data_IF_146960617852
#
_entry.id   IF_146960617852
#
_cell.length_a   1.000
_cell.length_b   1.000
_cell.length_c   1.000
_cell.angle_alpha   90.00
_cell.angle_beta   90.00
_cell.angle_gamma   90.00
#
_symmetry.space_group_name_H-M   'P 1'
#
loop_
_entity.id
_entity.type
_entity.pdbx_description
1 polymer ?
#
# COMPACT_ATOMS: atom_id res chain seq x y z
N UNK A 1 -2.42 -26.80 14.71
CA UNK A 1 -3.61 -26.84 14.96
C UNK A 1 -3.57 -25.24 15.71
N UNK A 2 -2.58 -24.64 16.70
CA UNK A 2 -2.68 -23.57 17.13
C UNK A 2 -2.72 -22.63 15.79
N UNK A 3 -2.03 -22.87 14.89
CA UNK A 3 -2.07 -21.62 13.74
C UNK A 3 -3.20 -21.19 12.92
N UNK A 4 -4.30 -22.22 12.87
CA UNK A 4 -5.54 -22.30 12.47
C UNK A 4 -6.56 -21.96 13.97
N UNK A 5 -6.36 -21.72 14.68
CA UNK A 5 -7.22 -21.48 16.48
C UNK A 5 -6.04 -20.13 16.94
N UNK A 6 -6.48 -18.80 16.61
CA UNK A 6 -6.13 -17.92 16.77
C UNK A 6 -6.32 -17.62 18.17
N UNK A 7 -7.55 -18.20 19.11
CA UNK A 7 -7.72 -17.99 20.53
C UNK A 7 -6.41 -18.98 21.12
N UNK A 8 -6.25 -20.24 20.78
CA UNK A 8 -5.07 -20.76 21.23
C UNK A 8 -4.05 -20.33 21.07
N UNK A 9 -3.69 -19.64 20.39
CA UNK A 9 -2.05 -18.96 19.95
C UNK A 9 -1.99 -17.86 20.95
N UNK A 10 -3.25 -17.63 20.79
CA UNK A 10 -3.68 -15.70 21.72
C UNK A 10 -3.29 -16.49 23.29
N UNK A 11 -3.75 -17.58 23.61
CA UNK A 11 -3.16 -18.08 25.13
C UNK A 11 -2.21 -18.81 25.24
N UNK A 12 -1.57 -19.15 24.48
CA UNK A 12 0.04 -19.80 24.50
C UNK A 12 1.09 -19.11 24.30
N UNK A 13 0.86 -17.89 23.34
CA UNK A 13 2.29 -17.03 23.48
C UNK A 13 1.62 -15.80 23.32
N UNK A 14 2.85 -14.89 24.31
CA UNK A 14 3.23 -13.92 24.55
C UNK A 14 3.05 -12.64 23.53
N UNK A 15 4.45 -13.19 22.18
CA UNK A 15 4.13 -12.41 21.39
C UNK A 15 3.00 -12.21 20.45
N UNK A 16 2.16 -13.56 20.02
CA UNK A 16 0.74 -13.39 19.56
C UNK A 16 0.20 -11.97 20.20
N UNK A 17 -0.04 -12.47 21.41
CA UNK A 17 -0.66 -11.58 22.30
C UNK A 17 -0.40 -9.59 22.12
N UNK A 18 0.79 -9.68 22.59
CA UNK A 18 1.55 -8.68 22.31
C UNK A 18 1.76 -7.98 20.64
N UNK A 19 1.62 -8.51 19.62
CA UNK A 19 1.31 -8.29 18.24
C UNK A 19 -0.24 -7.94 18.37
N UNK A 20 -1.18 -8.49 18.80
CA UNK A 20 -2.45 -8.02 18.74
C UNK A 20 -2.55 -6.46 19.59
N UNK A 21 -1.98 -6.90 20.89
CA UNK A 21 -2.52 -5.39 21.26
C UNK A 21 -1.54 -4.30 20.72
N UNK A 22 0.03 -4.37 19.60
CA UNK A 22 0.23 -3.55 19.54
C UNK A 22 -0.38 -2.97 17.98
N UNK A 23 -0.85 -3.54 17.15
CA UNK A 23 -1.87 -3.62 16.25
C UNK A 23 -3.15 -2.63 16.68
N UNK A 24 -3.62 -3.04 17.58
CA UNK A 24 -4.95 -2.32 18.33
C UNK A 24 -4.16 -0.34 18.97
N UNK A 25 -3.09 -0.70 19.55
CA UNK A 25 -2.66 0.43 19.77
C UNK A 25 -2.51 1.77 18.61
N UNK A 26 -1.48 0.60 17.51
CA UNK A 26 -1.39 1.34 16.37
C UNK A 26 -2.32 1.64 15.22
N UNK A 27 -3.83 1.48 15.25
CA UNK A 27 -4.72 1.50 14.53
C UNK A 27 -5.65 2.40 15.30
N UNK A 28 -5.35 2.51 16.48
CA UNK A 28 -6.15 4.19 17.81
C UNK A 28 -4.87 4.94 16.98
N UNK A 29 -4.07 5.02 16.86
CA UNK A 29 -2.31 6.37 16.75
C UNK A 29 -2.89 6.95 15.31
N UNK A 30 -3.29 6.04 14.46
CA UNK A 30 -3.58 6.70 12.83
C UNK A 30 -4.88 6.94 13.26
N UNK A 31 -5.93 6.69 13.77
CA UNK A 31 -7.03 7.60 13.88
C UNK A 31 -7.11 8.90 14.58
N UNK A 32 -6.52 9.08 15.42
CA UNK A 32 -6.02 10.15 16.19
C UNK A 32 -5.40 11.29 15.91
N UNK A 33 -4.23 10.76 15.05
CA UNK A 33 -3.47 11.19 14.07
C UNK A 33 -4.23 12.15 12.82
N UNK A 34 -4.81 11.29 12.29
CA UNK A 34 -5.64 11.80 11.31
C UNK A 34 -6.74 12.65 11.69
N UNK A 35 -7.41 12.42 12.64
CA UNK A 35 -8.77 13.47 13.22
C UNK A 35 -7.96 14.90 13.98
N UNK A 36 -7.11 14.63 14.10
CA UNK A 36 -5.81 15.67 14.90
C UNK A 36 -5.78 16.78 13.34
N UNK A 37 -5.42 16.17 12.61
CA UNK A 37 -5.35 16.71 10.94
C UNK A 37 -6.27 17.43 10.43
N UNK A 38 -7.44 17.06 11.31
CA UNK A 38 -8.80 17.44 10.97
C UNK A 38 -9.44 17.00 9.28
N UNK A 39 -8.92 15.44 9.29
CA UNK A 39 -9.65 14.20 8.44
C UNK A 39 -11.06 14.00 9.21
N UNK A 40 -12.13 13.60 8.69
CA UNK A 40 -13.31 13.01 9.69
C UNK A 40 -13.58 11.40 8.84
N UNK A 41 -13.48 10.64 9.82
CA UNK A 41 -13.75 9.38 9.45
C UNK A 41 -15.25 8.97 9.29
N UNK A 42 -14.55 8.41 7.70
CA UNK A 42 -16.18 7.45 7.19
C UNK A 42 -16.49 6.64 6.91
N UNK A 43 -17.76 6.10 6.89
CA UNK A 43 -18.13 4.28 6.31
C UNK A 43 -18.81 4.41 5.36
N UNK A 44 -17.74 4.03 4.11
CA UNK A 44 -18.54 3.99 2.54
C UNK A 44 -19.02 2.34 2.41
N UNK A 45 -19.94 1.77 1.20
CA UNK A 45 -20.58 0.84 1.56
C UNK A 45 -19.75 0.04 0.91
N UNK A 46 -19.46 -1.83 1.49
CA UNK A 46 -18.65 -2.56 1.15
C UNK A 46 -19.34 -3.31 -0.07
N UNK A 47 -21.02 -3.40 -0.57
CA UNK A 47 -21.73 -4.00 -1.16
C UNK A 47 -21.53 -3.17 -2.31
N UNK A 48 -21.24 -3.06 -3.50
CA UNK A 48 -20.74 -2.16 -4.48
C UNK A 48 -21.37 -2.47 -5.79
N UNK A 49 -22.45 -1.62 -6.86
CA UNK A 49 -23.18 -2.29 -7.83
C UNK A 49 -21.71 -2.22 -9.11
N UNK A 50 -20.97 -1.36 -9.14
CA UNK A 50 -19.72 -0.64 -9.53
C UNK A 50 -18.69 -1.14 -8.99
N UNK A 51 -17.48 -2.45 -9.09
CA UNK A 51 -16.15 -2.13 -8.56
C UNK A 51 -14.83 -1.23 -9.34
N UNK A 52 -14.25 -0.50 -8.55
CA UNK A 52 -13.11 0.19 -9.02
C UNK A 52 -12.80 0.74 -8.00
N UNK A 53 -11.34 1.82 -8.40
CA UNK A 53 -10.60 2.30 -7.19
C UNK A 53 -9.43 1.37 -7.44
N UNK A 54 -9.33 0.03 -8.02
CA UNK A 54 -7.41 -0.61 -8.13
C UNK A 54 -8.18 -1.38 -9.40
N UNK A 55 -6.69 -2.36 -9.74
CA UNK A 55 -6.44 -2.96 -10.60
C UNK A 55 -6.74 -4.38 -10.21
N UNK A 56 -7.81 -5.07 -9.65
CA UNK A 56 -8.14 -6.05 -8.97
C UNK A 56 -9.13 -6.65 -8.90
N UNK A 57 -9.17 -8.29 -8.94
CA UNK A 57 -10.67 -8.70 -9.52
C UNK A 57 -11.02 -9.30 -7.96
N UNK A 58 -12.66 -8.60 -8.43
CA UNK A 58 -14.07 -8.80 -6.97
C UNK A 58 -14.05 -10.04 -7.19
N UNK A 59 -14.75 -10.02 -5.60
CA UNK A 59 -16.07 -10.98 -5.09
C UNK A 59 -17.76 -10.52 -5.60
N UNK A 60 -18.25 -11.41 -6.33
CA UNK A 60 -19.51 -11.45 -7.10
C UNK A 60 -20.37 -12.07 -5.57
N UNK A 61 -21.12 -11.47 -5.41
CA UNK A 61 -22.49 -11.92 -4.94
C UNK A 61 -23.43 -11.43 -5.82
N UNK A 62 -25.25 -11.87 -4.54
CA UNK A 62 -26.53 -11.38 -5.04
C UNK A 62 -27.18 -11.14 -4.56
N UNK A 63 -27.91 -9.81 -4.73
CA UNK A 63 -29.09 -9.31 -3.50
C UNK A 63 -30.50 -10.03 -4.21
N UNK A 64 -30.97 -10.92 -3.27
CA UNK A 64 -31.85 -11.51 -3.20
C UNK A 64 -33.48 -10.85 -3.51
N UNK A 65 -33.18 -9.76 -2.40
CA UNK A 65 -34.21 -8.51 -2.31
C UNK A 65 -34.49 -7.76 -3.72
N UNK A 66 -33.34 -7.78 -4.31
CA UNK A 66 -32.79 -6.45 -5.42
C UNK A 66 -33.10 -7.03 -6.77
N UNK A 67 -32.80 -8.69 -6.92
CA UNK A 67 -32.56 -9.38 -7.90
C UNK A 67 -31.31 -8.48 -8.98
N UNK A 68 -30.00 -7.98 -8.07
CA UNK A 68 -28.68 -7.94 -9.08
C UNK A 68 -27.81 -8.16 -8.37
N UNK A 69 -26.49 -8.59 -9.16
CA UNK A 69 -25.62 -8.77 -8.82
C UNK A 69 -24.51 -7.73 -8.12
N UNK A 70 -23.99 -8.06 -6.96
CA UNK A 70 -23.18 -7.16 -6.13
C UNK A 70 -21.59 -7.30 -5.97
N UNK A 71 -20.77 -6.58 -6.33
CA UNK A 71 -19.34 -6.98 -5.50
C UNK A 71 -18.62 -6.63 -4.39
N UNK A 72 -18.51 -7.60 -4.04
CA UNK A 72 -17.41 -6.62 -2.86
C UNK A 72 -16.35 -5.97 -2.63
N UNK A 73 -16.16 -5.03 -2.70
CA UNK A 73 -15.64 -3.95 -3.03
C UNK A 73 -13.64 -4.38 -2.41
N UNK A 74 -13.28 -3.53 -3.48
CA UNK A 74 -11.69 -3.88 -4.03
C UNK A 74 -10.81 -2.52 -3.47
N UNK A 75 -11.67 -1.20 -3.66
CA UNK A 75 -11.12 -0.09 -2.71
C UNK A 75 -12.53 0.70 -2.18
N UNK A 76 -12.20 1.34 -1.70
CA UNK A 76 -13.23 2.38 -1.15
C UNK A 76 -13.43 3.87 -1.92
N UNK A 77 -12.00 4.17 -2.69
CA UNK A 77 -11.86 5.31 -3.60
C UNK A 77 -12.61 6.08 -4.16
N UNK A 78 -13.74 5.37 -4.77
CA UNK A 78 -15.14 6.46 -5.53
C UNK A 78 -15.86 6.81 -4.58
N UNK A 79 -16.26 6.13 -3.71
CA UNK A 79 -16.87 6.19 -2.87
C UNK A 79 -16.37 7.69 -1.72
N UNK A 80 -15.02 7.46 -1.03
CA UNK A 80 -15.01 8.88 -0.54
C UNK A 80 -14.31 10.43 -1.93
N UNK A 81 -13.71 9.70 -2.97
CA UNK A 81 -14.16 10.86 -3.89
C UNK A 81 -15.73 11.44 -3.78
N UNK A 82 -16.66 10.50 -4.00
CA UNK A 82 -17.54 11.92 -3.83
C UNK A 82 -17.91 12.26 -2.24
N UNK A 83 -17.75 11.83 -1.16
CA UNK A 83 -17.63 12.52 -0.42
C UNK A 83 -17.33 13.93 -0.41
N UNK A 84 -15.99 13.88 -1.14
CA UNK A 84 -15.14 15.47 -1.15
C UNK A 84 -15.76 15.76 -2.15
N UNK A 85 -16.74 15.18 -2.96
CA UNK A 85 -17.58 16.49 -4.30
C UNK A 85 -18.46 16.51 -3.24
N UNK A 86 -19.35 15.98 -2.31
CA UNK A 86 -20.19 16.58 -2.05
C UNK A 86 -19.41 17.69 -0.53
N UNK A 87 -18.69 17.65 -0.60
CA UNK A 87 -18.08 19.07 0.36
C UNK A 87 -17.30 18.45 2.12
N UNK A 88 -17.29 17.43 1.92
CA UNK A 88 -15.75 16.77 2.90
C UNK A 88 -14.74 16.79 2.47
N UNK A 89 -14.09 18.28 2.58
CA UNK A 89 -12.62 18.45 1.95
C UNK A 89 -11.70 17.58 2.39
N UNK A 90 -11.86 17.10 3.97
CA UNK A 90 -10.83 15.84 4.43
C UNK A 90 -11.47 14.47 4.87
N UNK A 91 -11.15 13.53 4.30
CA UNK A 91 -11.94 12.29 4.22
C UNK A 91 -11.06 10.60 4.39
N UNK A 92 -11.00 10.27 5.48
CA UNK A 92 -10.41 9.11 5.51
C UNK A 92 -11.50 7.69 6.02
N UNK A 93 -10.69 6.36 5.57
CA UNK A 93 -11.59 5.45 5.62
C UNK A 93 -10.64 4.18 6.28
N UNK A 94 -10.86 3.67 7.50
CA UNK A 94 -10.37 2.61 7.46
C UNK A 94 -10.72 1.37 8.08
N UNK A 95 -11.11 0.61 6.89
CA UNK A 95 -11.87 -0.32 6.72
C UNK A 95 -11.68 -2.03 5.73
N UNK A 96 -12.57 -3.04 5.77
CA UNK A 96 -12.22 -4.22 4.59
C UNK A 96 -12.01 -4.01 3.11
N UNK A 97 -11.38 -4.20 2.31
CA UNK A 97 -11.20 -4.28 1.22
C UNK A 97 -11.03 -5.97 1.10
N UNK A 98 -11.49 -6.51 -0.47
CA UNK A 98 -11.67 -8.00 -0.47
C UNK A 98 -11.09 -7.67 -2.39
N UNK A 99 -10.23 -8.80 -2.51
CA UNK A 99 -9.63 -9.09 -3.74
C UNK A 99 -9.11 -10.62 -3.63
N UNK A 100 -10.25 -10.96 -4.97
CA UNK A 100 -10.24 -12.59 -5.17
C UNK A 100 -9.16 -12.96 -6.44
N UNK A 101 -7.84 -12.87 -5.71
CA UNK A 101 -6.30 -13.19 -6.83
C UNK A 101 -5.90 -14.03 -5.23
N UNK A 102 -4.12 -14.71 -6.14
CA UNK A 102 -3.67 -15.49 -5.03
C UNK A 102 -3.16 -15.04 -3.89
N UNK A 103 -3.28 -15.96 -3.32
CA UNK A 103 -3.62 -16.12 -1.59
C UNK A 103 -1.67 -16.60 -1.15
N UNK A 104 -1.15 -15.61 -0.51
CA UNK A 104 -0.01 -15.92 -0.13
C UNK A 104 0.69 -15.63 1.76
N UNK A 105 1.64 -15.08 1.75
CA UNK A 105 2.20 -14.72 3.46
C UNK A 105 2.16 -13.26 3.44
N UNK A 106 2.07 -12.83 2.54
CA UNK A 106 1.73 -10.94 2.03
C UNK A 106 0.87 -10.58 1.92
N UNK A 107 -0.47 -11.32 1.28
CA UNK A 107 -1.87 -11.25 0.58
C UNK A 107 -2.46 -12.56 1.07
N UNK A 108 -4.04 -10.99 1.72
CA UNK A 108 -4.79 -12.12 1.93
C UNK A 108 -6.09 -11.44 1.54
N UNK A 109 -6.97 -12.20 0.91
CA UNK A 109 -8.35 -11.95 -0.16
C UNK A 109 -9.28 -11.00 0.77
N UNK A 110 -9.08 -10.67 2.12
CA UNK A 110 -9.71 -10.09 2.88
C UNK A 110 -8.54 -9.53 3.84
N UNK A 111 -8.43 -7.93 3.65
CA UNK A 111 -7.18 -6.95 4.46
C UNK A 111 -7.84 -5.75 5.09
N UNK A 112 -7.63 -5.03 5.86
CA UNK A 112 -7.75 -3.71 6.11
C UNK A 112 -6.93 -3.18 5.38
N UNK A 113 -7.76 -1.85 4.67
CA UNK A 113 -6.58 -0.74 4.40
C UNK A 113 -7.22 0.87 4.82
N UNK A 114 -6.06 1.23 4.85
CA UNK A 114 -6.53 2.89 5.14
C UNK A 114 -6.53 3.74 3.76
N UNK A 115 -7.36 4.46 3.42
CA UNK A 115 -7.48 5.55 2.34
C UNK A 115 -7.53 6.80 2.86
N UNK A 116 -7.10 7.73 2.71
CA UNK A 116 -7.46 9.19 2.71
C UNK A 116 -7.34 10.15 1.73
N UNK A 117 -8.55 11.28 1.74
CA UNK A 117 -8.53 12.01 0.34
C UNK A 117 -9.05 13.08 0.92
N UNK A 118 -7.86 14.32 0.36
CA UNK A 118 -7.79 15.72 0.91
C UNK A 118 -8.12 16.69 -0.61
N UNK A 119 -9.33 17.48 -0.56
CA UNK A 119 -9.33 18.64 -1.73
C UNK A 119 -8.31 19.35 -1.72
N UNK A 120 -8.01 20.18 -3.04
CA UNK A 120 -6.63 20.77 -2.52
C UNK A 120 -5.54 20.60 -2.45
N UNK A 121 -5.17 19.38 -2.14
CA UNK A 121 -3.91 18.68 -1.70
C UNK A 121 -3.03 18.53 -2.70
N UNK A 122 -1.98 18.64 -2.83
CA UNK A 122 -0.97 18.16 -3.61
C UNK A 122 -0.27 16.89 -3.25
N UNK A 123 0.61 16.26 -3.94
CA UNK A 123 1.40 14.76 -3.27
C UNK A 123 2.41 15.15 -2.39
N UNK A 124 2.79 16.28 -2.52
CA UNK A 124 3.74 17.11 -1.30
C UNK A 124 3.36 16.83 0.07
N UNK A 125 2.11 17.60 -0.04
CA UNK A 125 1.05 18.10 0.76
C UNK A 125 0.75 16.10 1.69
N UNK A 126 0.57 14.92 0.95
CA UNK A 126 0.42 14.10 0.91
C UNK A 126 1.64 13.30 1.60
N UNK A 127 2.35 13.44 1.35
CA UNK A 127 3.78 13.00 1.90
C UNK A 127 3.97 13.49 2.88
N UNK A 128 3.68 14.68 3.42
CA UNK A 128 4.48 15.09 4.72
C UNK A 128 3.38 14.35 5.70
N UNK A 129 2.13 14.90 5.14
CA UNK A 129 1.37 13.74 5.98
C UNK A 129 1.19 12.18 6.18
N UNK A 130 1.84 11.50 5.19
CA UNK A 130 2.50 9.97 5.62
C UNK A 130 2.96 9.95 6.60
N UNK A 131 4.14 10.74 6.19
CA UNK A 131 5.89 10.92 6.99
C UNK A 131 5.38 11.06 8.50
N UNK A 132 4.61 12.18 8.60
CA UNK A 132 4.25 12.74 9.94
C UNK A 132 2.95 12.11 10.66
N UNK A 133 2.01 11.08 9.73
CA UNK A 133 1.65 9.89 10.48
C UNK A 133 2.48 8.84 10.97
N UNK A 134 3.37 8.27 10.08
CA UNK A 134 4.20 7.35 10.68
C UNK A 134 4.82 7.31 11.77
N UNK A 135 5.40 8.74 12.03
CA UNK A 135 6.35 8.98 13.08
C UNK A 135 5.69 9.45 13.93
N UNK A 136 4.33 9.77 14.21
CA UNK A 136 3.00 10.30 15.16
C UNK A 136 3.22 8.78 16.03
N UNK A 137 2.44 7.77 15.09
CA UNK A 137 2.09 6.80 15.17
C UNK A 137 3.15 5.86 16.22
N UNK A 138 4.63 5.78 15.64
CA UNK A 138 6.26 5.02 16.21
C UNK A 138 5.88 5.96 17.74
N UNK A 139 6.35 6.80 17.65
CA UNK A 139 6.32 7.15 19.13
C UNK A 139 4.94 7.24 19.93
N UNK A 140 3.88 6.97 19.85
CA UNK A 140 2.53 6.63 20.36
C UNK A 140 2.70 5.40 20.70
N UNK A 141 3.21 4.47 19.79
CA UNK A 141 3.19 2.92 19.81
C UNK A 141 4.17 2.33 21.03
N UNK A 142 5.81 2.73 20.09
CA UNK A 142 6.44 2.33 20.47
C UNK A 142 7.49 3.30 21.46
N UNK A 143 7.09 4.55 21.90
CA UNK A 143 8.28 5.51 22.59
C UNK A 143 9.51 5.92 21.81
N UNK A 144 9.67 5.50 20.51
CA UNK A 144 10.37 6.10 19.97
C UNK A 144 10.04 5.58 18.17
N UNK A 145 10.87 6.95 17.13
CA UNK A 145 10.90 6.65 16.01
C UNK A 145 12.17 5.13 15.23
N UNK A 146 12.61 5.02 16.22
CA UNK A 146 13.69 4.33 15.60
C UNK A 146 12.56 2.50 16.32
N UNK A 147 12.35 1.82 15.44
CA UNK A 147 11.43 0.31 15.60
C UNK A 147 12.80 -0.74 15.08
N UNK A 148 12.73 -1.65 16.25
CA UNK A 148 13.47 -2.93 16.10
C UNK A 148 12.39 -4.23 15.70
N UNK A 149 13.23 -4.73 14.75
CA UNK A 149 11.98 -5.76 14.20
C UNK A 149 12.77 -7.18 15.07
N UNK A 150 11.90 -8.16 15.17
CA UNK A 150 12.42 -9.28 15.37
C UNK A 150 13.44 -10.04 15.43
N UNK A 151 14.63 -9.96 14.49
CA UNK A 151 15.75 -10.24 14.13
C UNK A 151 16.59 -9.23 14.62
N UNK A 152 16.30 -8.10 15.20
CA UNK A 152 17.34 -6.84 16.17
C UNK A 152 17.78 -6.25 14.99
N UNK A 153 16.96 -6.23 13.85
CA UNK A 153 17.30 -5.14 12.89
C UNK A 153 16.58 -3.95 13.39
N UNK A 154 17.40 -3.18 12.96
CA UNK A 154 16.71 -1.40 13.73
C UNK A 154 16.36 -0.15 12.10
N UNK A 155 14.96 0.16 12.42
CA UNK A 155 14.70 0.96 11.28
C UNK A 155 14.37 2.46 12.36
N UNK A 156 15.08 3.54 12.00
CA UNK A 156 14.87 4.75 12.22
C UNK A 156 13.87 5.58 10.89
N UNK A 157 12.72 5.59 11.73
CA UNK A 157 11.43 6.36 10.37
C UNK A 157 11.75 7.94 11.27
N UNK A 158 12.24 8.61 12.18
CA UNK A 158 12.40 9.79 12.50
C UNK A 158 13.18 10.67 11.07
N UNK A 159 13.39 11.90 11.67
CA UNK A 159 14.06 12.91 10.82
C UNK A 159 13.56 12.78 9.48
N UNK A 160 14.24 13.43 8.15
CA UNK A 160 13.61 13.99 7.07
C UNK A 160 13.55 12.82 6.11
N UNK A 161 13.18 12.07 5.68
CA UNK A 161 12.77 11.26 4.52
C UNK A 161 13.01 11.57 3.30
N UNK A 162 13.93 11.19 2.42
CA UNK A 162 14.81 11.06 1.48
C UNK A 162 13.78 11.52 0.00
N UNK A 163 13.74 12.06 -0.90
CA UNK A 163 13.02 12.07 -2.13
C UNK A 163 13.44 11.52 -3.14
N UNK A 164 13.35 10.19 -3.82
CA UNK A 164 13.70 9.94 -4.53
C UNK A 164 13.47 10.14 -6.51
N UNK A 165 13.63 10.31 -7.25
CA UNK A 165 13.48 10.67 -8.32
C UNK A 165 13.59 9.06 -9.29
N UNK A 166 12.28 8.64 -10.27
CA UNK A 166 12.62 7.44 -10.54
C UNK A 166 13.69 7.20 -10.97
N UNK A 167 13.46 7.87 -12.10
CA UNK A 167 15.34 7.50 -13.40
C UNK A 167 16.70 8.06 -12.92
N UNK A 168 16.81 9.05 -11.88
CA UNK A 168 18.12 9.29 -11.53
C UNK A 168 18.70 8.29 -10.23
N UNK A 169 17.77 7.48 -9.54
CA UNK A 169 17.80 6.65 -8.49
C UNK A 169 18.15 5.23 -9.54
N UNK A 170 17.24 4.78 -10.59
CA UNK A 170 17.30 3.75 -11.56
C UNK A 170 18.51 3.93 -11.57
N UNK A 171 19.36 4.59 -12.45
CA UNK A 171 20.43 4.58 -12.92
C UNK A 171 21.86 4.64 -12.37
N UNK A 172 21.39 5.03 -11.27
CA UNK A 172 22.41 5.20 -10.02
C UNK A 172 22.63 3.44 -9.46
N UNK A 173 21.44 3.28 -9.37
CA UNK A 173 21.46 1.73 -8.73
C UNK A 173 21.82 0.64 -10.10
N UNK A 174 21.40 0.94 -11.20
CA UNK A 174 21.98 0.44 -12.60
C UNK A 174 23.63 0.60 -12.90
N UNK A 175 24.14 1.19 -12.04
CA UNK A 175 25.61 1.49 -12.44
C UNK A 175 26.23 1.22 -11.14
N UNK A 176 25.36 1.17 -10.04
CA UNK A 176 26.41 0.10 -9.34
C UNK A 176 25.84 -1.18 -8.92
N UNK A 177 24.96 -1.74 -9.66
CA UNK A 177 25.19 -3.47 -9.59
C UNK A 177 25.12 -4.35 -11.24
N UNK A 178 25.24 -3.27 -12.14
CA UNK A 178 25.52 -3.27 -13.54
C UNK A 178 26.20 -2.81 -14.24
N UNK A 179 27.13 -2.27 -13.99
CA UNK A 179 28.09 -1.15 -14.44
C UNK A 179 28.28 -1.44 -16.05
N UNK A 180 28.30 -0.33 -17.09
CA UNK A 180 28.56 -0.19 -18.20
C UNK A 180 27.31 -0.34 -19.02
N UNK A 181 25.74 -0.78 -18.42
CA UNK A 181 24.67 -0.67 -19.27
C UNK A 181 24.19 0.69 -19.69
N UNK A 182 23.61 0.85 -20.67
CA UNK A 182 22.95 2.03 -21.00
C UNK A 182 22.19 3.06 -20.06
N UNK A 183 22.16 4.42 -20.18
CA UNK A 183 21.29 4.92 -18.90
C UNK A 183 19.82 4.89 -19.31
N UNK A 184 18.97 4.68 -18.58
CA UNK A 184 17.30 4.73 -19.09
C UNK A 184 16.46 6.02 -18.68
N UNK A 185 16.14 6.11 -19.94
CA UNK A 185 15.60 7.66 -20.13
C UNK A 185 13.97 7.54 -20.46
N UNK A 186 13.29 8.52 -20.57
CA UNK A 186 11.69 8.49 -21.25
C UNK A 186 11.90 8.23 -22.38
N UNK A 187 12.92 8.37 -23.03
CA UNK A 187 13.02 8.30 -24.72
C UNK A 187 13.42 6.54 -25.06
N UNK A 188 13.65 5.80 -23.73
CA UNK A 188 14.20 4.87 -23.84
C UNK A 188 13.09 3.90 -24.62
N UNK A 189 13.48 3.01 -25.67
CA UNK A 189 12.53 1.89 -26.35
C UNK A 189 12.58 1.12 -25.70
N UNK A 190 10.71 0.27 -25.97
CA UNK A 190 10.28 -0.77 -25.47
C UNK A 190 11.57 -2.50 -25.31
N UNK A 191 11.87 -2.38 -26.72
CA UNK A 191 12.87 -3.25 -26.90
C UNK A 191 14.47 -3.38 -25.79
N UNK A 192 14.58 -1.90 -25.57
CA UNK A 192 16.14 -1.39 -25.06
C UNK A 192 15.85 -2.20 -23.61
N UNK A 193 14.26 -1.61 -23.27
CA UNK A 193 14.43 -1.83 -21.86
C UNK A 193 13.62 -3.46 -21.93
N UNK A 194 13.08 -4.41 -22.49
CA UNK A 194 13.16 -5.65 -22.29
C UNK A 194 14.36 -6.37 -22.00
N UNK A 195 15.35 -6.10 -23.26
CA UNK A 195 17.08 -6.44 -22.97
C UNK A 195 17.55 -6.10 -21.48
N UNK A 196 17.49 -4.94 -21.09
CA UNK A 196 17.63 -4.36 -19.86
C UNK A 196 17.04 -5.05 -18.84
N UNK A 197 16.16 -5.44 -18.73
CA UNK A 197 15.13 -6.53 -18.21
C UNK A 197 15.46 -7.89 -17.75
N UNK A 198 15.95 -8.47 -19.26
CA UNK A 198 16.59 -9.94 -18.90
C UNK A 198 17.82 -9.38 -18.25
N UNK A 199 19.07 -8.51 -18.30
CA UNK A 199 20.25 -8.42 -17.91
C UNK A 199 19.85 -8.29 -16.49
N UNK A 200 18.40 -7.35 -15.92
CA UNK A 200 18.96 -7.38 -14.31
C UNK A 200 18.06 -8.64 -13.39
N UNK A 201 17.48 -9.69 -14.56
CA UNK A 201 16.48 -10.45 -14.04
C UNK A 201 15.21 -10.38 -13.87
N UNK A 202 14.65 -9.71 -14.07
CA UNK A 202 13.05 -9.35 -14.32
C UNK A 202 12.53 -10.26 -15.73
N UNK A 203 11.73 -11.22 -15.07
CA UNK A 203 10.97 -11.90 -15.94
C UNK A 203 9.60 -11.24 -17.10
N UNK A 204 9.76 -10.52 -17.92
CA UNK A 204 8.85 -9.83 -18.53
C UNK A 204 8.04 -10.78 -19.80
N UNK A 205 6.27 -11.26 -19.28
CA UNK A 205 5.17 -11.82 -19.85
C UNK A 205 5.85 -12.39 -21.06
N UNK A 206 5.37 -13.47 -21.62
CA UNK A 206 5.54 -13.99 -22.72
C UNK A 206 4.73 -13.26 -23.75
N UNK A 207 3.25 -12.95 -23.23
CA UNK A 207 2.18 -12.41 -23.63
C UNK A 207 2.21 -10.70 -24.02
N UNK A 208 3.12 -10.13 -23.13
CA UNK A 208 4.17 -8.96 -24.33
C UNK A 208 3.29 -8.22 -23.90
N UNK A 209 2.06 -7.71 -22.90
CA UNK A 209 1.60 -6.04 -22.22
C UNK A 209 2.28 -5.39 -21.66
N UNK A 210 3.62 -5.65 -21.55
CA UNK A 210 4.29 -4.17 -20.92
C UNK A 210 4.73 -3.09 -21.97
N UNK A 211 4.13 -1.68 -21.41
CA UNK A 211 4.50 -0.93 -22.40
C UNK A 211 5.73 -0.30 -21.77
N UNK A 212 6.28 0.67 -22.00
CA UNK A 212 7.66 1.59 -21.55
C UNK A 212 7.43 1.55 -19.88
N UNK A 213 6.41 2.24 -18.70
CA UNK A 213 5.93 2.66 -18.28
C UNK A 213 6.57 1.49 -16.89
N UNK A 214 5.29 0.62 -17.45
CA UNK A 214 5.77 -1.04 -17.12
C UNK A 214 6.89 -1.72 -16.24
N UNK A 215 7.85 -1.52 -17.87
CA UNK A 215 9.10 -2.09 -17.72
C UNK A 215 10.12 -1.12 -17.01
N UNK A 216 9.36 0.28 -16.84
CA UNK A 216 10.72 1.32 -15.77
C UNK A 216 10.54 0.61 -14.58
N UNK A 217 8.94 0.62 -13.91
CA UNK A 217 8.56 0.06 -12.86
C UNK A 217 9.46 -1.02 -12.25
N UNK A 218 9.16 -2.21 -12.88
CA UNK A 218 9.87 -3.30 -12.55
C UNK A 218 10.95 -3.70 -12.63
N UNK A 219 12.19 -2.88 -13.59
CA UNK A 219 13.47 -2.95 -13.56
C UNK A 219 13.96 -1.27 -12.25
N UNK A 220 13.08 -0.36 -11.60
CA UNK A 220 13.37 0.11 -11.13
C UNK A 220 13.04 -0.86 -9.34
N UNK A 221 11.87 -1.59 -9.30
CA UNK A 221 11.57 -2.47 -8.53
C UNK A 221 12.52 -3.61 -7.76
N UNK A 222 13.49 -3.97 -8.94
CA UNK A 222 14.47 -5.06 -8.44
C UNK A 222 15.59 -4.13 -8.31
N UNK A 223 15.80 -3.01 -8.78
CA UNK A 223 16.85 -2.52 -8.47
C UNK A 223 16.89 -1.60 -7.41
N UNK A 224 16.14 -0.73 -6.90
CA UNK A 224 15.82 -0.13 -5.70
C UNK A 224 14.87 -0.31 -4.55
N UNK A 225 14.10 -0.97 -4.99
CA UNK A 225 13.41 -1.79 -3.32
C UNK A 225 14.17 -2.40 -2.94
N UNK A 226 15.19 -2.68 -2.37
CA UNK A 226 16.07 -3.50 -1.61
C UNK A 226 16.89 -2.29 -0.34
#
# INVERSE_FOLDING_TARGET
>A
TRVRQRYTDLIMRDAARTNALTRIKVMRALRNYLEGEGFLEVETPMLQTLHGGAAARPFVTHSNALDIDLYLRIAPELYLKRCVVGGMERVFEVNRNFRNEGVDSSHSPEFAMLETYQAWGTYDDCAEMIKGLIQSVALEVFGSTTVTLADGTEYDLGGEWATMEMYPSLNEALQRKHPGQPEVTVDSTVEELKALADVVGVKVPENGGWGHGKLVEEIWEELCAD
#
